data_IF_108087618770
#
_entry.id   IF_108087618770
#
_cell.length_a   1.000
_cell.length_b   1.000
_cell.length_c   1.000
_cell.angle_alpha   90.00
_cell.angle_beta   90.00
_cell.angle_gamma   90.00
#
_symmetry.space_group_name_H-M   'P 1'
#
loop_
_entity.id
_entity.type
_entity.pdbx_description
1 polymer ?
#
# COMPACT_ATOMS: atom_id res chain seq x y z
N UNK A 1 -13.20 33.52 -20.29
CA UNK A 1 -13.01 33.07 -18.56
C UNK A 1 -14.38 33.38 -18.08
N UNK A 2 -14.99 32.65 -17.37
CA UNK A 2 -16.28 33.43 -16.29
C UNK A 2 -15.34 33.86 -15.27
N UNK A 3 -15.51 35.49 -15.26
CA UNK A 3 -14.88 35.53 -14.35
C UNK A 3 -14.85 35.66 -12.77
N UNK A 4 -16.17 34.51 -12.44
CA UNK A 4 -16.53 34.09 -11.22
C UNK A 4 -14.62 32.92 -10.68
N UNK A 5 -14.56 32.23 -11.70
CA UNK A 5 -13.50 31.11 -11.41
C UNK A 5 -12.10 31.89 -10.36
N UNK A 6 -11.94 33.32 -11.42
CA UNK A 6 -10.68 33.89 -11.03
C UNK A 6 -10.52 34.97 -9.53
N UNK A 7 -11.74 34.94 -9.19
CA UNK A 7 -12.35 35.87 -7.82
C UNK A 7 -12.12 34.99 -7.13
N UNK A 8 -12.80 33.62 -7.34
CA UNK A 8 -12.82 32.30 -6.12
C UNK A 8 -11.09 32.05 -5.75
N UNK A 9 -10.18 31.91 -6.89
CA UNK A 9 -8.70 31.51 -6.69
C UNK A 9 -8.42 32.64 -5.97
N UNK A 10 -8.48 33.82 -6.62
CA UNK A 10 -7.90 34.74 -5.41
C UNK A 10 -8.01 35.10 -4.00
N UNK A 11 -9.59 34.77 -3.98
CA UNK A 11 -9.95 34.39 -2.29
C UNK A 11 -9.38 33.85 -1.84
N UNK A 12 -9.09 32.13 -2.52
CA UNK A 12 -7.99 30.77 -1.82
C UNK A 12 -6.78 31.85 -1.84
N UNK A 13 -6.06 32.04 -2.83
CA UNK A 13 -4.55 32.61 -2.05
C UNK A 13 -4.45 33.61 -1.28
N UNK A 14 -6.05 34.95 -1.12
CA UNK A 14 -5.69 35.86 -0.02
C UNK A 14 -5.47 35.34 1.39
N UNK A 15 -6.64 33.81 1.14
CA UNK A 15 -6.67 33.27 2.69
C UNK A 15 -5.32 32.44 2.99
N UNK A 16 -4.22 32.28 1.96
CA UNK A 16 -3.55 31.62 2.04
C UNK A 16 -2.14 32.97 2.87
N UNK A 17 -2.01 34.02 2.11
CA UNK A 17 -1.50 35.32 2.31
C UNK A 17 -1.97 35.38 4.01
N UNK A 18 -3.31 35.68 4.20
CA UNK A 18 -3.60 36.45 4.94
C UNK A 18 -3.38 35.45 6.44
N UNK A 19 -3.58 33.99 6.37
CA UNK A 19 -3.12 33.33 7.33
C UNK A 19 -0.89 33.16 7.28
N UNK A 20 -0.80 33.49 6.31
CA UNK A 20 0.54 33.57 6.87
C UNK A 20 1.00 34.50 7.53
N UNK A 21 0.43 36.05 6.89
CA UNK A 21 0.37 37.36 7.05
C UNK A 21 -0.28 37.38 8.67
N UNK A 22 -1.31 37.35 9.01
CA UNK A 22 -1.70 37.16 10.61
C UNK A 22 -1.16 36.22 11.45
N UNK A 23 -0.26 34.75 11.26
CA UNK A 23 0.39 33.65 12.03
C UNK A 23 1.84 34.68 12.41
N UNK A 24 2.36 35.30 11.54
CA UNK A 24 3.57 35.86 11.78
C UNK A 24 3.33 37.29 12.50
N UNK A 25 2.51 38.08 11.95
CA UNK A 25 2.16 39.24 13.38
C UNK A 25 1.98 39.10 14.55
N UNK A 26 1.22 37.68 14.72
CA UNK A 26 1.09 37.01 16.02
C UNK A 26 1.67 36.28 16.53
N UNK A 27 2.93 36.49 15.67
CA UNK A 27 4.05 35.42 16.34
C UNK A 27 3.74 33.67 16.78
N UNK A 28 2.54 33.56 16.05
CA UNK A 28 1.70 32.04 16.04
C UNK A 28 2.53 31.36 14.91
N UNK A 29 2.82 32.35 13.74
CA UNK A 29 3.81 31.39 13.08
C UNK A 29 5.15 32.18 12.67
N UNK A 30 6.20 30.95 13.52
CA UNK A 30 7.18 31.12 13.48
C UNK A 30 8.43 30.65 11.99
N UNK A 31 8.92 31.60 11.09
CA UNK A 31 9.92 30.79 10.46
C UNK A 31 10.85 31.09 10.71
N UNK A 32 12.09 29.94 10.87
CA UNK A 32 13.39 30.34 11.65
C UNK A 32 14.04 30.34 10.38
N UNK A 33 15.22 31.67 10.47
CA UNK A 33 16.40 32.27 9.31
C UNK A 33 16.62 30.94 7.92
N UNK A 34 16.85 30.11 8.91
CA UNK A 34 17.60 28.96 8.36
C UNK A 34 17.05 28.16 7.10
N UNK A 35 16.06 28.22 7.11
CA UNK A 35 14.47 27.65 6.45
C UNK A 35 13.81 28.44 5.18
N UNK A 36 13.98 29.89 5.56
CA UNK A 36 13.14 30.85 5.07
C UNK A 36 13.13 30.66 3.45
N UNK A 37 14.68 30.70 2.67
CA UNK A 37 14.29 30.22 1.33
C UNK A 37 13.42 28.82 1.05
N UNK A 38 13.73 27.86 1.74
CA UNK A 38 13.47 26.83 1.49
C UNK A 38 11.60 26.90 1.58
N UNK A 39 11.30 27.20 2.60
CA UNK A 39 9.93 27.82 2.49
C UNK A 39 9.29 28.52 1.30
N UNK A 40 9.64 29.82 1.43
CA UNK A 40 9.14 30.37 0.03
C UNK A 40 9.33 29.65 -1.43
N UNK A 41 10.26 28.87 -1.49
CA UNK A 41 10.13 28.19 -2.67
C UNK A 41 9.39 27.16 -2.55
N UNK A 42 8.80 26.15 -1.40
CA UNK A 42 7.84 25.28 -1.43
C UNK A 42 6.98 25.71 -1.36
N UNK A 43 6.33 26.97 -1.04
CA UNK A 43 4.93 27.71 -0.95
C UNK A 43 5.20 28.22 -2.19
N UNK A 44 6.23 29.16 -2.96
CA UNK A 44 5.90 29.21 -4.46
C UNK A 44 5.23 28.10 -5.43
N UNK A 45 5.85 27.10 -4.80
CA UNK A 45 5.56 25.38 -5.68
C UNK A 45 3.96 25.63 -5.25
N UNK A 46 3.77 25.23 -3.85
CA UNK A 46 2.05 25.29 -3.69
C UNK A 46 1.29 25.84 -4.51
N UNK A 47 1.96 27.38 -4.43
CA UNK A 47 0.99 28.71 -5.03
C UNK A 47 0.97 28.27 -6.51
N UNK A 48 2.09 27.57 -7.27
CA UNK A 48 1.94 27.64 -8.94
C UNK A 48 1.07 26.11 -8.73
N UNK A 49 1.04 25.25 -7.95
CA UNK A 49 0.03 24.40 -7.92
C UNK A 49 -1.11 24.33 -7.58
N UNK A 50 -1.42 25.44 -6.83
CA UNK A 50 -2.85 25.84 -6.17
C UNK A 50 -3.52 26.65 -7.62
N UNK A 51 -2.68 27.23 -8.49
CA UNK A 51 -3.08 28.02 -10.04
C UNK A 51 -3.49 26.80 -11.01
N UNK A 52 -3.21 25.86 -10.97
CA UNK A 52 -3.20 24.68 -11.97
C UNK A 52 -4.82 24.48 -12.49
N UNK A 53 -5.80 24.41 -11.38
CA UNK A 53 -6.89 24.26 -11.82
C UNK A 53 -7.83 25.56 -12.29
N UNK A 54 -7.31 26.60 -12.74
CA UNK A 54 -7.45 27.66 -13.19
C UNK A 54 -7.24 27.27 -14.93
N UNK A 55 -5.91 26.59 -15.35
CA UNK A 55 -5.32 26.80 -16.77
C UNK A 55 -5.95 25.96 -17.65
N UNK A 56 -6.48 24.65 -17.05
CA UNK A 56 -6.91 24.15 -17.67
C UNK A 56 -8.38 23.07 -17.27
N UNK A 57 -9.53 23.04 -18.42
CA UNK A 57 -10.87 22.89 -18.16
C UNK A 57 -10.72 21.05 -18.26
N UNK A 58 -11.27 20.77 -17.76
CA UNK A 58 -11.26 19.33 -17.37
C UNK A 58 -9.83 18.25 -17.64
N UNK A 59 -8.63 18.27 -16.97
CA UNK A 59 -8.12 17.18 -17.29
C UNK A 59 -7.94 16.27 -15.78
N UNK A 60 -7.62 14.76 -15.85
CA UNK A 60 -7.55 14.07 -14.55
C UNK A 60 -6.32 14.89 -13.84
N UNK A 61 -5.37 14.95 -14.29
CA UNK A 61 -4.30 16.37 -13.36
C UNK A 61 -4.84 17.17 -12.44
N UNK A 62 -6.07 18.12 -12.97
CA UNK A 62 -6.25 19.05 -12.29
C UNK A 62 -7.00 19.03 -10.94
N UNK A 63 -7.75 17.39 -11.12
CA UNK A 63 -8.54 16.63 -9.76
C UNK A 63 -7.67 16.46 -9.32
N UNK A 64 -6.44 16.00 -9.00
CA UNK A 64 -5.54 15.83 -8.31
C UNK A 64 -4.60 17.10 -7.97
N UNK A 65 -4.50 18.15 -8.39
CA UNK A 65 -4.20 19.46 -7.97
C UNK A 65 -5.20 20.18 -7.19
N UNK A 66 -6.42 19.93 -7.43
CA UNK A 66 -7.90 20.52 -6.01
C UNK A 66 -7.10 19.37 -4.86
N UNK A 67 -7.12 18.36 -5.47
CA UNK A 67 -6.83 17.48 -3.73
C UNK A 67 -5.68 17.29 -3.20
N UNK A 68 -4.47 18.05 -3.77
CA UNK A 68 -3.27 18.35 -3.00
C UNK A 68 -3.35 20.23 -2.37
N UNK A 69 -4.30 20.95 -3.25
CA UNK A 69 -4.44 22.38 -2.61
C UNK A 69 -5.57 21.85 -1.09
N UNK A 70 -6.80 21.04 -1.28
CA UNK A 70 -7.40 20.68 -0.30
C UNK A 70 -6.39 20.08 0.99
N UNK A 71 -6.08 19.04 0.50
CA UNK A 71 -4.79 18.61 1.66
C UNK A 71 -3.99 19.54 2.54
N UNK A 72 -3.51 20.65 1.27
CA UNK A 72 -2.64 21.71 2.46
C UNK A 72 -3.48 22.59 2.88
N UNK A 73 -4.89 23.17 2.81
CA UNK A 73 -5.81 23.83 3.90
C UNK A 73 -6.41 22.59 4.62
N UNK A 74 -6.10 21.37 4.59
CA UNK A 74 -6.52 21.02 5.94
C UNK A 74 -5.57 20.74 6.70
N UNK A 75 -3.97 20.85 6.22
CA UNK A 75 -3.26 20.66 7.20
C UNK A 75 -2.79 21.77 7.82
N UNK A 76 -3.23 23.29 7.46
CA UNK A 76 -3.30 24.26 7.78
C UNK A 76 -3.73 24.79 9.11
N UNK A 77 -5.67 24.05 8.77
CA UNK A 77 -6.39 24.36 9.27
C UNK A 77 -5.90 23.41 10.50
N UNK A 78 -6.12 21.90 10.75
CA UNK A 78 -4.85 20.79 11.60
C UNK A 78 -4.07 21.40 12.75
N UNK A 79 -3.25 22.42 11.99
CA UNK A 79 -1.55 22.88 12.54
C UNK A 79 -2.26 24.36 13.88
N UNK A 80 -3.43 25.20 13.02
CA UNK A 80 -3.86 26.02 13.71
C UNK A 80 -5.16 25.78 14.40
N UNK A 81 -5.48 24.41 14.66
CA UNK A 81 -6.80 24.54 15.58
C UNK A 81 -6.80 24.43 17.08
N UNK A 82 -5.43 25.28 17.83
CA UNK A 82 -5.63 25.74 18.82
C UNK A 82 -5.71 27.07 18.99
N UNK A 83 -5.71 27.82 17.71
CA UNK A 83 -5.74 29.44 17.54
C UNK A 83 -6.84 29.51 16.35
N UNK A 84 -8.59 29.35 17.10
CA UNK A 84 -9.56 29.91 16.04
C UNK A 84 -9.07 31.02 15.23
N UNK A 85 -8.82 31.97 15.26
CA UNK A 85 -8.47 33.35 14.86
C UNK A 85 -7.58 33.08 14.12
N UNK A 86 -6.67 31.78 13.74
CA UNK A 86 -5.87 31.29 12.40
C UNK A 86 -6.79 30.64 11.46
N UNK A 87 -7.62 29.69 12.24
CA UNK A 87 -7.98 28.97 11.83
C UNK A 87 -9.09 28.93 10.76
N UNK A 88 -9.78 30.01 10.54
CA UNK A 88 -10.76 30.72 9.24
C UNK A 88 -10.15 30.78 8.50
N UNK A 89 -9.16 31.12 7.80
CA UNK A 89 -8.31 31.38 6.89
C UNK A 89 -7.92 30.35 5.90
N UNK A 90 -7.69 29.15 6.64
CA UNK A 90 -7.63 27.91 5.72
C UNK A 90 -8.77 26.53 5.45
N UNK A 91 -9.83 27.05 6.65
CA UNK A 91 -11.31 26.59 6.55
C UNK A 91 -11.99 27.25 5.35
N UNK A 92 -11.89 28.60 5.20
CA UNK A 92 -12.49 29.23 4.02
C UNK A 92 -11.91 29.15 2.43
N UNK A 93 -10.40 28.85 2.98
CA UNK A 93 -9.60 28.71 1.43
C UNK A 93 -10.26 26.95 1.24
N UNK A 94 -10.01 26.21 1.94
CA UNK A 94 -11.02 25.12 1.94
C UNK A 94 -12.05 24.77 1.21
N UNK A 95 -13.04 25.41 1.67
CA UNK A 95 -14.34 25.18 1.52
C UNK A 95 -14.51 26.05 -0.18
N UNK A 96 -13.85 27.14 -0.50
CA UNK A 96 -13.80 27.46 -2.08
C UNK A 96 -12.88 26.85 -2.81
N UNK A 97 -12.46 26.06 -2.89
CA UNK A 97 -11.56 24.84 -3.31
C UNK A 97 -12.48 24.10 -3.79
N UNK A 98 -13.14 23.36 -2.82
CA UNK A 98 -14.71 22.49 -2.78
C UNK A 98 -15.51 22.49 -3.49
N UNK A 99 -15.97 24.57 -3.34
CA UNK A 99 -17.15 24.72 -4.02
C UNK A 99 -16.85 24.61 -5.42
N UNK A 100 -15.60 24.98 -5.97
CA UNK A 100 -15.19 25.69 -7.35
C UNK A 100 -14.89 24.28 -7.82
N UNK A 101 -14.51 23.71 -7.21
CA UNK A 101 -14.68 21.87 -7.97
C UNK A 101 -15.60 20.97 -8.41
N UNK A 102 -16.63 20.94 -7.32
CA UNK A 102 -17.91 20.53 -6.87
C UNK A 102 -18.94 20.83 -8.32
N UNK A 103 -18.75 22.54 -8.61
CA UNK A 103 -19.41 23.17 -9.73
C UNK A 103 -19.30 22.77 -11.34
N UNK A 104 -18.45 22.60 -11.29
CA UNK A 104 -17.85 22.05 -12.87
C UNK A 104 -18.29 20.79 -12.85
N UNK A 105 -18.16 19.85 -11.79
CA UNK A 105 -17.59 18.24 -12.05
C UNK A 105 -18.75 18.06 -11.83
N UNK A 106 -19.50 16.72 -13.16
CA UNK A 106 -20.78 16.05 -12.89
C UNK A 106 -20.59 14.47 -12.86
N UNK A 107 -19.67 14.18 -13.02
CA UNK A 107 -19.28 12.34 -12.87
C UNK A 107 -18.71 11.93 -11.53
N UNK A 108 -19.70 11.14 -11.26
CA UNK A 108 -19.54 10.68 -9.80
C UNK A 108 -17.95 10.27 -9.52
N UNK A 109 -17.53 9.69 -10.38
CA UNK A 109 -16.00 8.84 -10.22
C UNK A 109 -15.04 10.28 -10.29
N UNK A 110 -15.16 11.62 -11.21
CA UNK A 110 -14.93 12.34 -11.18
C UNK A 110 -14.67 13.59 -9.55
N UNK A 111 -15.82 13.60 -9.32
CA UNK A 111 -16.13 13.84 -8.20
C UNK A 111 -15.71 13.30 -7.06
N UNK A 112 -15.30 12.26 -6.93
CA UNK A 112 -14.69 11.54 -5.77
C UNK A 112 -13.11 11.13 -6.02
N UNK A 113 -12.79 11.77 -6.99
CA UNK A 113 -11.30 11.59 -7.16
C UNK A 113 -10.44 12.74 -6.34
N UNK A 114 -10.76 13.95 -6.24
CA UNK A 114 -9.78 14.92 -5.02
C UNK A 114 -9.93 14.44 -3.66
N UNK A 115 -10.83 13.72 -3.29
CA UNK A 115 -11.06 13.24 -2.09
C UNK A 115 -10.52 11.92 -1.94
N UNK A 116 -10.49 10.92 -2.90
CA UNK A 116 -9.98 9.43 -3.02
C UNK A 116 -8.17 10.17 -2.73
N UNK A 117 -7.54 11.16 -3.71
CA UNK A 117 -6.75 11.41 -3.79
C UNK A 117 -6.35 12.15 -2.32
N UNK A 118 -6.90 12.89 -1.64
CA UNK A 118 -6.72 13.19 -0.11
C UNK A 118 -6.70 12.07 0.41
N UNK A 119 -7.24 11.03 0.94
CA UNK A 119 -7.25 10.37 1.96
C UNK A 119 -6.16 9.38 1.65
N UNK A 120 -5.61 9.06 0.32
CA UNK A 120 -4.36 8.20 0.08
C UNK A 120 -3.17 8.80 0.61
N UNK A 121 -3.19 10.39 0.00
CA UNK A 121 -2.13 10.75 0.12
C UNK A 121 -1.78 11.33 1.70
N UNK A 122 -2.95 11.49 2.18
CA UNK A 122 -2.89 11.54 3.85
C UNK A 122 -2.41 10.06 4.64
N UNK A 123 -2.85 8.87 3.90
CA UNK A 123 -2.65 7.86 4.41
C UNK A 123 -1.14 7.73 4.56
N UNK A 124 -0.59 8.12 2.98
CA UNK A 124 0.47 7.62 2.98
C UNK A 124 1.81 8.78 3.75
N UNK A 125 1.19 9.93 4.22
CA UNK A 125 2.50 10.71 4.97
C UNK A 125 2.02 10.35 6.32
N UNK A 126 0.75 9.64 6.98
CA UNK A 126 1.29 8.77 8.03
C UNK A 126 1.56 7.65 8.16
N UNK A 127 1.42 7.04 6.93
CA UNK A 127 2.30 5.37 7.45
C UNK A 127 4.07 5.53 6.63
N UNK A 128 3.84 6.53 6.16
CA UNK A 128 5.07 6.88 5.69
C UNK A 128 6.36 7.75 7.17
N UNK A 129 5.30 7.96 8.15
CA UNK A 129 6.03 8.66 9.44
C UNK A 129 6.33 9.31 9.12
N UNK A 130 5.92 10.23 8.04
CA UNK A 130 6.16 12.31 7.72
C UNK A 130 5.69 13.01 8.71
N UNK A 131 4.46 12.51 9.15
CA UNK A 131 3.68 13.11 10.11
C UNK A 131 3.82 12.19 11.09
N UNK A 132 4.69 12.22 12.75
CA UNK A 132 4.86 11.72 13.52
C UNK A 132 3.81 12.34 15.03
N UNK A 133 2.48 11.46 15.75
CA UNK A 133 2.12 12.16 16.42
C UNK A 133 3.07 12.63 17.78
N UNK A 134 3.85 13.20 17.87
CA UNK A 134 4.43 13.24 19.51
C UNK A 134 4.11 14.95 19.51
N UNK A 135 4.12 15.52 21.06
CA UNK A 135 3.84 16.30 21.53
C UNK A 135 5.41 17.16 21.53
N UNK A 136 5.27 18.15 20.67
CA UNK A 136 6.79 18.75 20.42
C UNK A 136 6.74 19.72 21.90
N UNK A 137 7.99 19.98 22.68
CA UNK A 137 8.30 20.95 23.38
C UNK A 137 7.89 22.57 23.15
N UNK A 138 7.42 22.60 21.44
CA UNK A 138 7.08 24.24 21.23
C UNK A 138 5.64 24.32 22.10
N UNK A 139 6.24 25.11 23.14
CA UNK A 139 4.96 26.37 23.87
C UNK A 139 4.57 26.86 22.80
N UNK A 140 5.41 27.26 21.60
CA UNK A 140 5.05 28.77 21.11
C UNK A 140 4.56 27.95 19.30
N UNK A 141 3.50 28.04 19.22
CA UNK A 141 2.71 28.08 18.20
C UNK A 141 2.99 26.79 16.89
N UNK A 142 3.22 27.67 15.69
CA UNK A 142 3.97 26.78 14.72
C UNK A 142 4.90 26.87 14.30
N UNK A 143 5.64 26.22 14.47
CA UNK A 143 7.18 26.59 13.80
C UNK A 143 7.96 25.73 12.57
N UNK A 144 8.57 26.49 11.71
CA UNK A 144 9.22 25.68 10.44
C UNK A 144 10.26 26.00 10.81
N UNK A 145 11.08 24.64 10.58
CA UNK A 145 12.79 24.73 11.09
C UNK A 145 12.85 23.49 10.10
N UNK A 146 14.80 24.12 10.00
CA UNK A 146 15.45 22.82 9.44
C UNK A 146 15.25 20.85 9.62
N UNK A 147 15.29 20.19 9.22
CA UNK A 147 15.21 18.70 9.09
C UNK A 147 16.44 18.73 10.67
N UNK A 148 17.68 19.69 10.10
CA UNK A 148 18.99 19.19 10.80
C UNK A 148 18.49 19.76 12.08
N UNK A 149 17.79 20.56 12.96
CA UNK A 149 16.89 20.61 13.87
C UNK A 149 16.32 19.50 14.94
N UNK A 150 15.45 18.28 14.06
CA UNK A 150 14.95 18.07 14.39
C UNK A 150 15.72 15.92 14.17
N UNK A 151 16.98 15.89 13.33
CA UNK A 151 17.67 14.76 13.77
C UNK A 151 18.59 14.91 13.05
N UNK A 152 19.50 14.09 13.92
CA UNK A 152 21.26 14.27 13.83
C UNK A 152 21.35 14.07 12.00
N UNK A 153 22.24 14.89 11.66
CA UNK A 153 22.63 14.58 10.18
C UNK A 153 23.19 13.62 8.97
N UNK A 154 23.27 12.42 10.21
CA UNK A 154 24.04 11.18 10.40
C UNK A 154 22.08 10.60 10.02
N UNK A 155 21.50 10.51 10.43
CA UNK A 155 20.42 9.75 10.61
C UNK A 155 19.33 10.98 9.52
N UNK A 156 19.23 11.83 8.68
CA UNK A 156 18.79 12.54 7.69
C UNK A 156 18.65 11.39 5.94
N UNK A 157 17.69 11.06 6.19
CA UNK A 157 17.78 10.37 4.66
C UNK A 157 17.90 10.86 3.38
N UNK A 158 18.25 10.23 2.27
CA UNK A 158 18.63 11.57 0.77
C UNK A 158 17.24 11.97 0.67
N UNK A 159 16.11 11.03 0.60
CA UNK A 159 15.15 11.44 0.23
C UNK A 159 14.78 12.90 1.14
N UNK A 160 15.05 13.34 2.05
CA UNK A 160 14.51 14.10 3.29
C UNK A 160 15.58 15.05 3.17
N UNK A 161 16.78 15.04 2.36
CA UNK A 161 17.95 16.22 2.60
C UNK A 161 17.04 17.78 2.45
N UNK A 162 17.11 18.77 2.63
CA UNK A 162 16.62 20.22 2.55
C UNK A 162 15.66 19.98 3.11
N UNK A 163 14.93 18.83 3.94
CA UNK A 163 13.82 18.92 4.44
C UNK A 163 13.24 20.10 5.19
N UNK A 164 11.81 20.80 5.40
CA UNK A 164 11.65 21.79 5.89
C UNK A 164 10.69 20.66 7.56
N UNK A 165 11.07 20.81 8.65
CA UNK A 165 9.60 20.54 9.44
C UNK A 165 9.18 21.39 10.11
N UNK A 166 7.77 21.27 9.61
CA UNK A 166 6.79 21.95 10.76
C UNK A 166 6.63 20.97 11.73
N UNK A 167 7.12 22.00 13.13
CA UNK A 167 6.55 21.27 14.38
C UNK A 167 5.16 22.13 15.04
N UNK A 168 4.27 21.26 15.43
CA UNK A 168 3.32 22.19 16.23
C UNK A 168 2.98 21.26 17.14
N UNK A 169 2.17 21.93 18.10
CA UNK A 169 2.27 20.93 19.65
C UNK A 169 1.10 20.04 19.69
N UNK A 170 0.81 19.59 18.65
CA UNK A 170 0.21 17.85 18.42
C UNK A 170 0.82 16.62 17.63
N UNK A 171 1.53 17.19 16.55
CA UNK A 171 2.37 16.76 15.54
C UNK A 171 3.75 17.63 15.06
N UNK A 172 4.45 16.32 14.60
CA UNK A 172 5.43 17.16 13.98
C UNK A 172 5.63 16.76 12.70
N UNK A 173 5.60 17.51 11.36
CA UNK A 173 5.64 17.13 9.90
C UNK A 173 6.87 17.52 9.33
N UNK A 174 7.34 16.31 8.87
CA UNK A 174 8.62 16.41 7.85
C UNK A 174 8.64 16.10 6.44
N UNK A 175 8.62 17.49 5.30
CA UNK A 175 8.57 17.29 4.62
C UNK A 175 9.67 17.59 3.78
N UNK A 176 10.03 17.15 2.85
CA UNK A 176 10.97 17.67 1.48
C UNK A 176 10.72 17.98 -0.05
N UNK A 177 11.49 18.33 -0.70
CA UNK A 177 10.69 18.41 -2.76
C UNK A 177 10.14 17.45 -2.84
N UNK A 178 11.53 16.12 -2.57
CA UNK A 178 11.57 14.78 -3.03
C UNK A 178 10.48 14.06 -2.60
N UNK A 179 10.13 13.85 -1.10
CA UNK A 179 9.18 13.19 -0.52
C UNK A 179 7.55 13.86 -1.34
N UNK A 180 7.63 15.26 -1.23
CA UNK A 180 6.30 15.61 -2.08
C UNK A 180 6.19 15.24 -2.75
N UNK A 181 6.84 15.28 -3.93
CA UNK A 181 6.85 15.22 -5.64
C UNK A 181 6.61 13.16 -5.63
N UNK A 182 7.00 12.77 -4.59
CA UNK A 182 6.99 11.67 -4.68
C UNK A 182 5.93 10.63 -4.39
N UNK A 183 5.14 11.19 -3.01
CA UNK A 183 4.27 10.86 -2.68
C UNK A 183 2.97 11.48 -3.18
N UNK A 184 3.32 12.64 -3.67
CA UNK A 184 1.90 13.53 -4.73
C UNK A 184 1.50 12.27 -6.01
N UNK A 185 2.89 11.77 -6.78
CA UNK A 185 3.07 11.28 -7.81
C UNK A 185 2.47 9.70 -7.53
N UNK A 186 2.59 8.98 -6.26
CA UNK A 186 2.29 7.73 -6.27
C UNK A 186 0.79 8.18 -5.79
N UNK A 187 0.58 8.91 -4.80
CA UNK A 187 -0.68 8.78 -4.77
C UNK A 187 -2.06 9.40 -5.82
N UNK A 188 -0.84 10.28 -6.92
CA UNK A 188 -2.15 10.22 -7.94
C UNK A 188 -2.28 8.67 -8.85
N UNK A 189 -1.24 8.25 -9.17
CA UNK A 189 -1.27 6.98 -9.26
C UNK A 189 -1.93 5.57 -8.46
N UNK A 190 -1.95 5.75 -7.45
CA UNK A 190 -2.82 4.84 -6.62
C UNK A 190 -4.54 5.18 -6.73
N UNK A 191 -4.91 6.57 -7.02
CA UNK A 191 -6.51 7.27 -6.93
C UNK A 191 -6.72 6.66 -8.62
N UNK A 192 -6.25 6.57 -9.14
CA UNK A 192 -6.44 5.98 -10.56
C UNK A 192 -6.83 5.03 -10.59
N UNK A 193 -5.70 4.27 -10.27
CA UNK A 193 -5.92 2.56 -9.92
C UNK A 193 -6.74 1.83 -9.24
N UNK A 194 -7.29 2.50 -8.13
CA UNK A 194 -8.18 2.67 -7.46
C UNK A 194 -9.87 2.67 -7.76
N UNK A 195 -9.87 3.80 -8.50
CA UNK A 195 -11.05 4.68 -9.33
C UNK A 195 -11.06 3.17 -10.35
N UNK A 196 -10.36 3.15 -11.46
CA UNK A 196 -10.66 2.22 -12.50
C UNK A 196 -10.74 0.64 -11.83
N UNK A 197 -10.53 0.42 -11.10
CA UNK A 197 -10.61 -1.13 -10.56
C UNK A 197 -12.14 -0.93 -10.10
N UNK A 198 -12.35 -0.11 -9.61
CA UNK A 198 -14.09 0.34 -8.74
C UNK A 198 -15.01 0.21 -10.00
N UNK A 199 -14.32 1.20 -10.64
CA UNK A 199 -15.95 1.45 -12.07
C UNK A 199 -15.50 0.60 -13.14
N UNK A 200 -14.32 -0.15 -13.48
CA UNK A 200 -14.37 -1.70 -14.02
C UNK A 200 -15.45 -2.89 -13.69
N UNK A 201 -15.14 -3.14 -11.87
CA UNK A 201 -16.49 -3.94 -11.28
C UNK A 201 -17.30 -3.89 -11.30
N UNK A 202 -17.84 -2.51 -11.25
CA UNK A 202 -19.19 -1.83 -10.75
C UNK A 202 -19.84 -1.93 -12.40
N UNK A 203 -19.05 -1.82 -13.40
CA UNK A 203 -19.98 -2.32 -14.80
C UNK A 203 -20.00 -3.70 -15.30
N UNK A 204 -19.49 -4.74 -14.24
CA UNK A 204 -19.37 -5.82 -14.73
C UNK A 204 -20.67 -6.40 -14.04
N UNK A 205 -21.80 -7.12 -15.03
CA UNK A 205 -23.27 -7.54 -14.03
C UNK A 205 -23.12 -8.63 -13.36
N UNK A 206 -22.06 -9.31 -13.07
CA UNK A 206 -21.33 -10.54 -12.15
C UNK A 206 -21.37 -10.14 -10.51
N UNK A 207 -22.30 -9.35 -10.06
CA UNK A 207 -22.58 -8.52 -9.33
C UNK A 207 -23.75 -9.96 -8.29
N UNK A 208 -22.49 -11.23 -7.93
CA UNK A 208 -22.70 -11.90 -7.08
C UNK A 208 -21.88 -11.38 -5.78
N UNK A 209 -22.11 -12.05 -4.14
CA UNK A 209 -21.44 -11.78 -3.15
C UNK A 209 -20.27 -11.95 -3.01
N UNK A 210 -19.49 -12.72 -3.94
CA UNK A 210 -18.36 -12.60 -5.00
C UNK A 210 -17.54 -12.02 -5.28
N UNK A 211 -18.65 -10.87 -5.86
CA UNK A 211 -17.89 -9.74 -7.09
C UNK A 211 -17.98 -8.69 -6.33
N UNK A 212 -17.72 -8.73 -4.58
CA UNK A 212 -17.74 -7.24 -3.27
C UNK A 212 -16.63 -7.68 -2.83
N UNK A 213 -16.72 -8.92 -2.74
CA UNK A 213 -15.46 -9.70 -1.72
C UNK A 213 -14.11 -9.95 -2.88
N UNK A 214 -14.09 -10.12 -4.17
CA UNK A 214 -13.11 -9.73 -5.37
C UNK A 214 -12.78 -8.58 -5.44
N UNK A 215 -13.53 -7.32 -5.63
CA UNK A 215 -13.19 -6.35 -6.01
C UNK A 215 -12.84 -5.91 -4.09
N UNK A 216 -13.21 -5.87 -3.20
CA UNK A 216 -12.69 -5.43 -2.47
C UNK A 216 -10.86 -6.00 -1.82
N UNK A 217 -10.55 -7.11 -2.73
CA UNK A 217 -9.41 -8.36 -2.46
C UNK A 217 -8.39 -7.81 -3.38
N UNK A 218 -9.06 -7.75 -5.06
CA UNK A 218 -8.34 -6.92 -5.81
C UNK A 218 -7.80 -5.55 -5.20
N UNK A 219 -8.56 -4.62 -4.88
CA UNK A 219 -8.30 -3.12 -4.41
C UNK A 219 -7.24 -3.11 -3.16
N UNK A 220 -7.22 -4.18 -2.01
CA UNK A 220 -6.47 -4.41 -1.31
C UNK A 220 -5.11 -4.73 -1.40
N UNK A 221 -5.37 -5.74 -2.74
CA UNK A 221 -3.61 -6.51 -3.02
C UNK A 221 -2.82 -5.44 -3.91
N UNK A 222 -3.65 -4.31 -4.45
CA UNK A 222 -3.01 -3.23 -5.15
C UNK A 222 -2.36 -2.25 -3.70
N UNK A 223 -3.43 -2.22 -2.94
CA UNK A 223 -2.83 -1.37 -1.79
C UNK A 223 -1.66 -2.07 -1.18
N UNK A 224 -1.24 -3.64 -0.92
CA UNK A 224 0.17 -3.64 -0.38
C UNK A 224 1.01 -3.31 -1.53
N UNK A 225 1.32 -3.32 -2.97
CA UNK A 225 2.28 -2.45 -3.80
C UNK A 225 2.26 -1.33 -3.29
N UNK A 226 0.95 -0.38 -3.16
CA UNK A 226 1.20 1.06 -2.44
C UNK A 226 1.45 1.31 -1.69
N UNK A 227 1.51 0.70 -0.24
CA UNK A 227 1.83 0.84 1.27
C UNK A 227 3.59 0.57 0.87
N UNK A 228 4.17 -0.70 0.09
CA UNK A 228 5.38 -0.82 -0.27
C UNK A 228 6.28 0.83 -0.73
N UNK A 229 5.52 1.08 -1.86
CA UNK A 229 5.94 2.26 -2.32
C UNK A 229 5.70 3.73 -1.44
N UNK A 230 5.31 3.52 0.11
CA UNK A 230 5.05 4.60 0.89
C UNK A 230 6.28 4.53 1.82
N UNK A 231 7.26 3.36 1.45
CA UNK A 231 8.61 3.35 2.81
C UNK A 231 9.13 4.40 2.64
N UNK A 232 9.77 5.05 1.85
CA UNK A 232 11.56 5.85 1.36
C UNK A 232 11.42 6.61 3.18
N UNK A 233 10.79 7.63 3.54
CA UNK A 233 10.95 8.00 4.68
C UNK A 233 11.18 7.39 5.93
N UNK A 234 10.66 6.20 6.12
CA UNK A 234 11.24 5.50 7.37
C UNK A 234 13.14 4.85 7.47
N UNK A 235 13.59 5.23 6.66
CA UNK A 235 14.81 3.85 6.48
C UNK A 235 15.94 4.51 6.37
N UNK A 236 16.36 4.62 6.99
CA UNK A 236 18.12 5.08 7.35
C UNK A 236 18.74 4.79 6.81
N UNK A 237 19.96 5.08 5.90
CA UNK A 237 20.80 5.11 5.17
C UNK A 237 21.53 3.64 4.31
N UNK A 238 20.76 2.47 5.58
CA UNK A 238 21.79 0.85 5.13
C UNK A 238 20.42 0.30 4.07
N UNK A 239 19.21 1.12 3.50
CA UNK A 239 18.39 -0.04 2.71
C UNK A 239 17.86 0.99 1.49
N UNK A 240 18.91 2.26 1.00
CA UNK A 240 18.67 2.68 -0.06
C UNK A 240 18.83 1.88 -1.24
N UNK A 241 19.68 0.65 -1.24
CA UNK A 241 19.65 -0.18 -2.74
C UNK A 241 18.82 -1.22 -2.37
N UNK A 242 17.73 -1.42 -1.27
CA UNK A 242 17.06 -2.22 -1.52
C UNK A 242 15.31 -1.67 -1.86
N UNK A 243 15.09 -0.63 -0.89
CA UNK A 243 14.00 0.26 -0.92
C UNK A 243 13.52 0.74 -2.29
N UNK A 244 14.95 1.83 -2.82
CA UNK A 244 14.28 2.49 -3.89
C UNK A 244 14.33 0.63 -5.51
N UNK A 245 14.11 -0.33 -5.54
CA UNK A 245 13.86 -0.73 -6.85
C UNK A 245 12.78 -1.12 -6.17
N UNK A 246 11.94 -1.78 -5.04
CA UNK A 246 11.10 -2.45 -4.21
C UNK A 246 9.79 -0.88 -4.92
N UNK A 247 10.54 0.03 -4.43
CA UNK A 247 9.61 1.78 -4.82
C UNK A 247 9.32 1.38 -6.35
N UNK A 248 9.96 1.16 -7.22
CA UNK A 248 10.24 1.28 -8.37
C UNK A 248 9.40 0.05 -8.98
N UNK A 249 9.76 -1.13 -8.74
CA UNK A 249 8.69 -2.26 -9.22
C UNK A 249 7.29 -2.15 -8.84
N UNK A 250 7.02 -1.51 -7.04
CA UNK A 250 5.42 -1.16 -6.97
C UNK A 250 4.95 0.00 -8.16
N UNK A 251 6.14 0.89 -7.99
CA UNK A 251 4.69 1.96 -8.87
C UNK A 251 4.92 1.06 -10.44
N UNK A 252 5.80 1.06 -11.13
CA UNK A 252 5.76 -0.01 -12.61
C UNK A 252 4.89 -1.21 -12.40
N UNK A 253 4.28 -2.03 -11.11
CA UNK A 253 3.01 -2.59 -11.51
C UNK A 253 1.88 -2.38 -10.71
N UNK A 254 1.74 -0.99 -10.40
CA UNK A 254 0.44 -0.54 -10.11
C UNK A 254 0.08 0.23 -11.61
N UNK A 255 1.18 1.28 -11.65
CA UNK A 255 0.97 1.43 -13.43
C UNK A 255 0.50 0.62 -14.36
N UNK A 256 1.05 -0.30 -14.36
CA UNK A 256 0.86 -1.93 -15.48
C UNK A 256 -0.55 -2.30 -15.44
N UNK A 257 -0.68 -2.52 -14.32
CA UNK A 257 -2.03 -2.66 -13.96
C UNK A 257 -3.39 -1.37 -14.56
N UNK A 258 -3.44 -0.50 -14.01
CA UNK A 258 -3.98 0.68 -14.76
C UNK A 258 -4.03 0.63 -16.62
N UNK A 259 -2.74 0.44 -16.95
CA UNK A 259 -2.57 0.35 -18.19
C UNK A 259 -3.31 -0.62 -18.88
N UNK A 260 -3.67 -1.84 -17.75
CA UNK A 260 -3.83 -2.88 -18.36
C UNK A 260 -5.70 -3.02 -18.74
N UNK A 261 -5.94 -2.36 -17.42
CA UNK A 261 -7.90 -2.25 -17.07
C UNK A 261 -8.27 -1.20 -17.96
N UNK A 262 -7.03 -0.03 -18.64
CA UNK A 262 -7.87 1.23 -19.14
C UNK A 262 -7.96 0.69 -21.15
N UNK A 263 -6.54 0.51 -21.46
CA UNK A 263 -6.53 -0.61 -22.52
C UNK A 263 -6.47 -1.90 -23.38
N UNK A 264 -6.79 -2.96 -22.47
CA UNK A 264 -7.15 -4.17 -22.51
C UNK A 264 -7.64 -4.46 -22.20
N UNK A 265 -8.54 -4.47 -20.69
CA UNK A 265 -9.51 -5.18 -19.73
C UNK A 265 -11.16 -5.01 -20.15
N UNK A 266 -10.93 -3.42 -20.39
CA UNK A 266 -11.69 -2.49 -20.74
C UNK A 266 -12.28 -2.76 -22.34
N UNK A 267 -11.77 -3.37 -23.38
CA UNK A 267 -11.80 -3.68 -24.27
C UNK A 267 -12.26 -5.07 -24.28
N UNK A 268 -12.64 -5.84 -22.80
CA UNK A 268 -13.01 -6.67 -23.41
C UNK A 268 -11.66 -8.13 -23.30
N UNK A 269 -10.49 -7.54 -23.79
CA UNK A 269 -9.27 -8.31 -24.40
C UNK A 269 -8.64 -9.19 -23.04
N UNK A 270 -9.13 -10.27 -23.04
CA UNK A 270 -8.14 -11.32 -21.85
C UNK A 270 -6.37 -11.74 -22.51
N UNK A 271 -5.35 -10.99 -21.36
CA UNK A 271 -4.23 -11.14 -21.40
C UNK A 271 -3.77 -12.76 -21.00
N UNK A 272 -4.47 -13.02 -19.98
CA UNK A 272 -3.20 -13.69 -18.59
C UNK A 272 -4.32 -15.05 -19.30
N UNK A 273 -5.34 -15.19 -19.24
CA UNK A 273 -6.30 -16.50 -18.97
C UNK A 273 -5.90 -17.92 -19.94
N UNK A 274 -5.19 -16.92 -21.09
CA UNK A 274 -5.55 -17.84 -22.49
C UNK A 274 -4.43 -19.27 -22.66
N UNK A 275 -3.47 -18.49 -21.92
CA UNK A 275 -1.94 -19.65 -21.69
C UNK A 275 -1.29 -20.56 -20.87
N UNK A 276 -2.36 -20.54 -19.50
CA UNK A 276 -2.01 -21.40 -18.26
C UNK A 276 -2.92 -23.06 -18.57
N UNK A 277 -2.95 -23.33 -19.62
CA UNK A 277 -3.85 -24.72 -19.78
C UNK A 277 -2.69 -25.38 -19.01
N UNK A 278 -3.05 -25.79 -17.61
CA UNK A 278 -1.89 -27.25 -17.53
C UNK A 278 -2.17 -28.35 -17.64
N UNK A 279 -1.84 -28.50 -19.27
CA UNK A 279 -1.68 -29.98 -19.68
C UNK A 279 -0.93 -30.69 -19.46
N UNK A 280 -1.51 -31.60 -18.91
CA UNK A 280 -0.46 -32.34 -18.29
C UNK A 280 -0.21 -32.84 -16.07
N UNK A 281 -1.95 -32.88 -15.75
CA UNK A 281 -1.71 -33.11 -14.44
C UNK A 281 -0.85 -34.19 -13.88
N UNK A 282 -0.42 -34.85 -13.83
CA UNK A 282 0.16 -35.96 -13.27
C UNK A 282 1.30 -35.61 -13.60
N UNK A 283 2.59 -35.56 -14.71
CA UNK A 283 3.21 -34.80 -14.49
C UNK A 283 3.21 -33.43 -13.40
N UNK A 284 2.73 -32.62 -12.88
CA UNK A 284 2.66 -31.18 -12.33
C UNK A 284 2.49 -31.84 -10.67
N UNK A 285 1.68 -32.92 -10.98
CA UNK A 285 1.72 -33.42 -9.50
C UNK A 285 3.42 -34.19 -9.36
N UNK A 286 3.58 -34.84 -10.21
CA UNK A 286 4.77 -36.17 -9.85
C UNK A 286 6.12 -34.43 -9.37
N UNK A 287 6.35 -33.08 -10.30
CA UNK A 287 7.42 -32.63 -10.26
C UNK A 287 7.56 -32.10 -8.96
N UNK A 288 5.90 -31.62 -7.99
CA UNK A 288 5.73 -30.94 -7.09
C UNK A 288 5.64 -31.88 -5.94
N UNK A 289 5.38 -33.05 -6.10
CA UNK A 289 6.11 -34.53 -5.22
C UNK A 289 7.56 -34.71 -4.91
N UNK A 290 8.73 -34.40 -6.16
CA UNK A 290 9.80 -34.70 -5.71
C UNK A 290 10.07 -33.41 -5.52
N UNK A 291 9.91 -32.04 -5.77
CA UNK A 291 10.31 -30.44 -5.22
C UNK A 291 9.78 -31.11 -3.74
N UNK A 292 8.43 -31.19 -3.63
CA UNK A 292 8.35 -31.41 -2.18
C UNK A 292 9.19 -32.52 -1.29
N UNK A 293 9.63 -33.55 -0.99
CA UNK A 293 10.43 -34.32 -1.14
C UNK A 293 12.11 -33.85 -0.69
N UNK A 294 12.36 -33.04 -2.05
CA UNK A 294 13.88 -32.24 -1.91
C UNK A 294 13.82 -31.24 -0.80
N UNK A 295 12.85 -30.56 -1.11
CA UNK A 295 12.72 -30.18 -0.02
C UNK A 295 12.54 -29.91 1.54
N UNK A 296 12.21 -31.11 1.59
CA UNK A 296 12.18 -31.62 3.56
C UNK A 296 13.48 -32.38 3.46
N UNK A 297 14.81 -32.85 2.58
CA UNK A 297 15.50 -32.94 2.75
C UNK A 297 16.39 -32.16 3.05
N UNK A 298 16.17 -30.54 2.30
CA UNK A 298 17.15 -29.65 2.47
C UNK A 298 16.85 -28.95 3.69
N UNK A 299 15.79 -29.20 3.89
CA UNK A 299 15.28 -28.62 5.39
C UNK A 299 15.75 -29.52 6.45
N UNK A 300 15.44 -30.97 6.45
CA UNK A 300 16.52 -31.52 7.29
C UNK A 300 18.37 -31.51 7.39
N UNK A 301 19.04 -31.28 5.92
CA UNK A 301 20.38 -30.95 6.17
C UNK A 301 20.29 -29.45 6.41
N UNK A 302 19.61 -28.51 6.46
CA UNK A 302 19.81 -27.17 6.83
C UNK A 302 19.84 -27.19 8.10
N UNK A 303 19.03 -27.93 9.14
CA UNK A 303 18.93 -27.88 10.48
C UNK A 303 20.31 -28.78 11.08
N UNK A 304 20.54 -29.99 10.38
CA UNK A 304 21.99 -30.62 10.71
C UNK A 304 22.97 -29.54 11.03
N UNK A 305 23.08 -28.46 9.72
CA UNK A 305 24.15 -27.22 9.74
C UNK A 305 23.35 -26.43 10.27
N UNK A 306 22.66 -26.15 11.15
CA UNK A 306 22.63 -25.50 12.49
C UNK A 306 21.83 -23.88 11.56
N UNK A 307 21.29 -24.10 10.02
CA UNK A 307 21.06 -23.16 9.66
C UNK A 307 19.76 -22.15 9.82
N UNK A 308 19.47 -23.02 11.05
CA UNK A 308 17.71 -22.68 11.52
C UNK A 308 17.68 -21.33 12.41
N UNK A 309 19.08 -20.89 12.93
CA UNK A 309 19.71 -19.75 13.54
C UNK A 309 19.60 -18.16 12.40
N UNK A 310 19.40 -18.79 11.35
CA UNK A 310 19.17 -17.35 10.08
C UNK A 310 17.42 -17.59 9.96
N UNK A 311 17.26 -15.78 9.90
CA UNK A 311 15.79 -15.74 9.19
C UNK A 311 15.12 -16.66 8.72
N UNK A 312 16.61 -16.19 7.47
CA UNK A 312 15.80 -16.53 6.37
C UNK A 312 15.38 -17.92 6.03
N UNK A 313 16.43 -18.75 6.56
CA UNK A 313 16.07 -20.49 6.62
C UNK A 313 15.28 -20.70 7.18
N UNK A 314 15.11 -20.31 8.35
CA UNK A 314 13.73 -20.46 9.48
C UNK A 314 12.15 -20.58 9.18
N UNK A 315 12.17 -18.91 8.53
CA UNK A 315 10.99 -18.75 7.73
C UNK A 315 10.83 -19.45 6.72
N UNK A 316 11.73 -19.46 5.52
CA UNK A 316 11.78 -19.56 4.31
C UNK A 316 11.47 -21.25 4.17
N UNK A 317 12.26 -21.67 5.00
CA UNK A 317 11.34 -23.18 5.10
C UNK A 317 9.94 -23.56 5.26
N UNK A 318 9.75 -22.88 6.15
CA UNK A 318 8.05 -22.90 6.43
C UNK A 318 7.22 -22.26 5.17
N UNK A 319 7.28 -21.50 5.21
CA UNK A 319 7.04 -21.23 3.41
C UNK A 319 7.22 -21.19 2.54
N UNK A 320 8.61 -22.33 2.04
CA UNK A 320 8.72 -23.23 0.76
C UNK A 320 7.80 -24.57 1.33
N UNK A 321 7.80 -25.08 2.45
CA UNK A 321 6.98 -26.15 2.66
C UNK A 321 6.05 -25.98 2.28
N UNK A 322 4.89 -25.06 2.84
CA UNK A 322 3.58 -24.56 2.42
C UNK A 322 3.50 -24.66 1.23
N UNK A 323 4.16 -23.70 0.34
CA UNK A 323 3.67 -23.29 -1.12
C UNK A 323 4.01 -24.94 -1.95
N UNK A 324 5.19 -25.21 -1.43
CA UNK A 324 5.49 -26.77 -2.88
C UNK A 324 4.05 -27.72 -2.17
N UNK A 325 3.56 -27.86 -0.74
CA UNK A 325 2.78 -28.41 -0.68
C UNK A 325 1.34 -28.56 -1.34
N UNK A 326 1.19 -27.05 -1.03
CA UNK A 326 -0.08 -26.65 -2.18
C UNK A 326 0.13 -26.73 -3.42
N UNK A 327 1.13 -26.60 -3.98
CA UNK A 327 1.02 -27.06 -5.43
C UNK A 327 1.05 -28.84 -5.72
N UNK A 328 0.98 -29.60 -4.82
CA UNK A 328 1.21 -30.36 -4.91
C UNK A 328 -0.42 -31.08 -4.64
N UNK A 329 -1.28 -30.75 -3.57
CA UNK A 329 -2.30 -31.03 -3.01
C UNK A 329 -3.36 -30.38 -3.91
N UNK A 330 -3.64 -29.04 -3.93
CA UNK A 330 -4.03 -28.85 -5.14
C UNK A 330 -3.93 -29.45 -7.45
N UNK A 331 -2.54 -29.92 -7.92
CA UNK A 331 -2.85 -30.76 -8.75
C UNK A 331 -3.02 -32.42 -8.27
N UNK A 332 -2.66 -32.98 -7.29
CA UNK A 332 -2.85 -34.37 -6.98
C UNK A 332 -4.59 -34.50 -6.72
N UNK A 333 -5.26 -33.68 -6.37
CA UNK A 333 -6.25 -33.35 -5.52
C UNK A 333 -7.61 -32.87 -6.48
N UNK A 334 -7.12 -32.49 -8.15
CA UNK A 334 -7.88 -31.59 -8.44
C UNK A 334 -8.65 -32.95 -9.50
N UNK A 335 -8.28 -34.11 -9.68
CA UNK A 335 -9.70 -35.45 -9.89
C UNK A 335 -10.59 -35.17 -8.97
N UNK A 336 -10.59 -35.11 -7.68
CA UNK A 336 -11.64 -34.92 -6.87
C UNK A 336 -12.62 -34.34 -6.74
N UNK A 337 -13.99 -34.36 -7.18
CA UNK A 337 -15.37 -33.55 -6.55
C UNK A 337 -15.48 -33.42 -5.29
N UNK A 338 -14.49 -32.55 -4.97
CA UNK A 338 -15.16 -32.21 -3.12
C UNK A 338 -15.54 -31.14 -3.15
N UNK A 339 -16.86 -30.98 -2.48
CA UNK A 339 -18.44 -30.09 -2.14
C UNK A 339 -18.24 -30.12 -0.92
N UNK A 340 -18.04 -28.71 -0.15
CA UNK A 340 -17.99 -28.52 1.07
C UNK A 340 -19.02 -27.15 1.26
N UNK A 341 -19.73 -27.39 2.23
CA UNK A 341 -20.84 -26.10 2.51
C UNK A 341 -19.78 -24.66 2.62
N UNK A 342 -20.58 -23.58 2.54
CA UNK A 342 -19.93 -22.80 2.48
C UNK A 342 -19.04 -22.31 3.91
N UNK A 343 -19.79 -22.23 4.82
CA UNK A 343 -19.32 -22.61 6.19
C UNK A 343 -17.96 -23.02 6.60
N UNK A 344 -18.35 -24.51 6.10
CA UNK A 344 -16.93 -24.89 5.99
C UNK A 344 -16.19 -24.64 5.37
N UNK A 345 -15.92 -23.99 3.96
CA UNK A 345 -14.60 -23.61 3.77
C UNK A 345 -14.38 -22.85 3.82
N UNK A 346 -15.05 -21.61 4.58
CA UNK A 346 -14.63 -20.33 5.51
C UNK A 346 -14.20 -20.73 6.77
N UNK A 347 -14.41 -22.01 7.45
CA UNK A 347 -13.85 -22.13 8.45
C UNK A 347 -12.42 -23.29 8.22
N UNK A 348 -12.07 -23.77 7.27
CA UNK A 348 -10.99 -24.29 6.80
C UNK A 348 -9.62 -23.46 6.20
N UNK A 349 -10.67 -22.16 5.67
CA UNK A 349 -9.72 -20.99 5.01
C UNK A 349 -9.08 -20.41 6.13
N UNK A 350 -9.88 -19.82 7.19
CA UNK A 350 -9.33 -19.32 8.10
C UNK A 350 -8.13 -20.06 9.06
N UNK A 351 -8.72 -21.82 9.18
CA UNK A 351 -8.11 -22.55 9.67
C UNK A 351 -6.64 -22.99 9.65
N UNK A 352 -6.75 -22.32 8.00
CA UNK A 352 -5.39 -22.69 7.07
C UNK A 352 -4.38 -21.57 7.41
N UNK A 353 -4.92 -20.47 7.60
CA UNK A 353 -4.15 -19.34 7.60
C UNK A 353 -3.82 -19.17 9.38
N UNK A 354 -4.70 -19.26 10.14
CA UNK A 354 -3.78 -19.67 11.24
C UNK A 354 -2.91 -20.65 11.67
N UNK A 355 -3.03 -21.40 11.71
CA UNK A 355 -2.16 -22.61 11.39
C UNK A 355 -0.34 -21.93 10.73
N UNK A 356 -0.73 -21.00 9.82
CA UNK A 356 0.29 -20.39 9.20
C UNK A 356 1.44 -19.57 9.85
N UNK A 357 0.29 -18.20 10.33
CA UNK A 357 0.73 -16.88 10.85
C UNK A 357 1.09 -17.88 11.90
N UNK A 358 0.86 -18.62 12.82
CA UNK A 358 0.59 -18.68 14.32
C UNK A 358 2.63 -19.04 14.76
N UNK A 359 3.20 -19.62 13.67
CA UNK A 359 4.56 -19.20 13.84
C UNK A 359 5.19 -18.28 13.94
N UNK A 360 4.79 -16.93 13.33
CA UNK A 360 5.42 -15.64 13.20
C UNK A 360 5.09 -15.07 14.42
N UNK A 361 4.17 -15.02 15.44
CA UNK A 361 4.37 -15.08 16.63
C UNK A 361 5.30 -14.63 17.57
N UNK A 362 6.09 -14.07 18.27
CA UNK A 362 7.10 -14.66 18.76
C UNK A 362 7.46 -15.48 20.04
N UNK A 363 6.65 -15.82 20.64
CA UNK A 363 6.24 -17.08 21.85
C UNK A 363 6.60 -17.77 20.74
N UNK A 364 6.06 -18.45 19.42
CA UNK A 364 5.90 -19.75 19.04
C UNK A 364 7.45 -19.85 18.60
N UNK A 365 7.66 -19.05 17.49
CA UNK A 365 9.26 -18.44 17.13
C UNK A 365 10.00 -18.86 17.85
N UNK A 366 10.00 -18.45 19.37
CA UNK A 366 11.33 -18.81 20.90
C UNK A 366 11.14 -20.48 20.46
N UNK A 367 10.08 -20.68 20.44
CA UNK A 367 9.69 -22.04 20.90
C UNK A 367 10.44 -22.77 20.06
N UNK A 368 9.82 -22.84 18.89
CA UNK A 368 10.66 -23.58 17.92
C UNK A 368 12.05 -23.18 17.60
N UNK A 369 12.71 -22.01 17.51
CA UNK A 369 13.63 -22.49 17.70
C UNK A 369 14.45 -22.94 18.35
N UNK A 370 14.08 -22.61 19.56
CA UNK A 370 15.03 -23.19 21.04
C UNK A 370 14.96 -25.05 21.02
N UNK A 371 13.81 -25.29 20.08
CA UNK A 371 13.37 -27.14 20.13
C UNK A 371 13.39 -27.52 18.68
N UNK A 372 13.97 -28.58 18.68
CA UNK A 372 13.47 -29.84 17.75
C UNK A 372 12.30 -30.22 16.99
N UNK A 373 11.47 -30.50 18.18
CA UNK A 373 9.55 -30.70 18.69
C UNK A 373 9.02 -29.35 17.57
N UNK A 374 8.90 -28.52 18.76
CA UNK A 374 8.42 -27.63 18.04
C UNK A 374 8.94 -26.73 16.29
N UNK A 375 9.95 -26.91 16.23
CA UNK A 375 10.51 -26.55 14.63
C UNK A 375 9.39 -27.67 13.88
N UNK A 376 9.51 -28.96 14.13
CA UNK A 376 9.33 -29.88 13.68
C UNK A 376 7.14 -29.89 13.41
N UNK A 377 6.92 -29.55 14.69
CA UNK A 377 5.41 -29.30 14.81
C UNK A 377 5.07 -28.06 13.51
N UNK A 378 6.01 -26.85 13.48
CA UNK A 378 6.19 -25.77 12.68
C UNK A 378 5.94 -26.24 11.27
N UNK A 379 7.19 -27.67 10.86
CA UNK A 379 6.68 -28.11 9.42
C UNK A 379 5.41 -28.42 8.85
N UNK A 380 5.15 -29.49 10.41
CA UNK A 380 3.78 -30.23 10.18
C UNK A 380 2.30 -29.46 9.90
N UNK A 381 2.79 -27.94 10.73
CA UNK A 381 1.33 -26.96 10.32
C UNK A 381 1.46 -26.34 9.31
N UNK A 382 2.41 -26.23 8.56
CA UNK A 382 2.54 -25.67 7.07
C UNK A 382 1.85 -26.33 6.44
N UNK A 383 2.57 -27.99 6.16
CA UNK A 383 1.96 -28.70 5.40
C UNK A 383 0.47 -28.99 5.79
N UNK A 384 0.05 -29.04 6.65
CA UNK A 384 -1.75 -29.51 6.71
C UNK A 384 -2.35 -28.09 6.81
N UNK A 385 -1.94 -27.05 6.81
CA UNK A 385 -2.18 -25.50 6.48
C UNK A 385 -2.41 -25.56 5.11
N UNK A 386 -0.94 -26.43 4.59
CA UNK A 386 -1.39 -26.00 2.44
C UNK A 386 -2.65 -27.04 2.07
N UNK A 387 -2.37 -28.54 2.92
CA UNK A 387 -3.66 -29.06 2.54
C UNK A 387 -5.17 -28.22 2.98
N UNK A 388 -5.46 -27.97 3.81
CA UNK A 388 -6.65 -26.88 4.03
C UNK A 388 -6.79 -26.23 3.31
N UNK A 389 -5.96 -25.69 3.05
CA UNK A 389 -6.47 -24.47 1.84
C UNK A 389 -6.66 -25.41 0.44
N UNK A 390 -5.81 -26.45 -0.09
CA UNK A 390 -6.06 -27.12 -1.18
C UNK A 390 -7.48 -27.55 -0.95
N UNK A 391 -8.09 -28.10 -0.15
CA UNK A 391 -9.08 -28.29 0.32
C UNK A 391 -10.69 -27.31 -0.11
N UNK A 392 -10.18 -26.09 0.70
CA UNK A 392 -10.78 -24.87 0.29
C UNK A 392 -11.04 -24.58 -1.07
N UNK A 393 -9.44 -24.34 -1.75
CA UNK A 393 -9.41 -23.91 -3.13
C UNK A 393 -10.54 -24.96 -3.85
N UNK A 394 -10.30 -26.49 -4.30
CA UNK A 394 -11.12 -27.49 -4.45
C UNK A 394 -12.76 -27.40 -4.26
N UNK A 395 -13.25 -26.75 -3.47
CA UNK A 395 -14.25 -26.66 -3.09
C UNK A 395 -15.14 -25.05 -3.30
N UNK A 396 -14.49 -24.76 -3.70
CA UNK A 396 -15.03 -23.06 -4.47
C UNK A 396 -14.71 -23.04 -6.19
N UNK A 397 -16.07 -22.67 -6.28
CA UNK A 397 -16.03 -22.21 -7.76
C UNK A 397 -14.67 -21.65 -8.63
N UNK A 398 -14.45 -21.75 -10.25
CA UNK A 398 -13.54 -21.28 -10.41
C UNK A 398 -13.00 -19.96 -10.28
N UNK A 399 -14.45 -18.91 -10.37
CA UNK A 399 -14.13 -17.55 -10.15
C UNK A 399 -13.27 -17.15 -8.41
N UNK A 400 -14.42 -18.34 -7.64
CA UNK A 400 -13.77 -17.89 -6.07
C UNK A 400 -12.45 -18.52 -6.00
N UNK A 401 -12.22 -19.37 -6.30
CA UNK A 401 -10.50 -19.62 -6.50
C UNK A 401 -9.49 -18.80 -6.51
N UNK A 402 -9.64 -17.78 -7.74
CA UNK A 402 -8.56 -17.11 -7.86
C UNK A 402 -8.67 -16.23 -7.17
N UNK A 403 -9.92 -15.71 -6.49
CA UNK A 403 -9.63 -14.55 -5.18
C UNK A 403 -9.14 -14.85 -3.86
N UNK A 404 -9.77 -16.61 -4.06
CA UNK A 404 -8.76 -17.26 -2.26
C UNK A 404 -7.17 -17.40 -2.74
N UNK A 405 -6.99 -17.45 -4.08
CA UNK A 405 -5.34 -17.92 -4.32
C UNK A 405 -4.69 -16.49 -3.87
N UNK A 406 -5.29 -14.83 -4.02
CA UNK A 406 -5.01 -13.79 -3.96
C UNK A 406 -4.82 -13.52 -2.63
N UNK A 407 -6.23 -13.79 -1.83
CA UNK A 407 -5.92 -13.97 -0.27
C UNK A 407 -4.60 -14.89 0.22
N UNK A 408 -4.48 -16.04 0.04
CA UNK A 408 -3.39 -16.92 0.30
C UNK A 408 -2.14 -15.72 0.11
N UNK A 409 -1.78 -15.26 -1.24
CA UNK A 409 -0.54 -14.77 -1.72
C UNK A 409 -0.36 -13.58 -0.75
N UNK A 410 -1.38 -12.62 -0.16
CA UNK A 410 -1.47 -12.00 0.56
C UNK A 410 -1.29 -11.77 1.99
N UNK A 411 -1.58 -13.33 2.71
CA UNK A 411 -1.22 -14.20 3.66
C UNK A 411 0.32 -12.98 4.44
N UNK A 412 1.12 -13.69 3.29
CA UNK A 412 2.60 -13.44 3.72
C UNK A 412 3.44 -11.72 3.45
N UNK A 413 2.40 -11.25 2.71
CA UNK A 413 2.70 -9.72 2.29
C UNK A 413 2.59 -8.99 3.61
N UNK A 414 1.32 -9.29 4.51
CA UNK A 414 0.71 -8.62 5.68
C UNK A 414 1.87 -9.39 6.58
N UNK A 415 2.20 -10.28 6.73
CA UNK A 415 3.51 -10.53 7.94
C UNK A 415 4.73 -10.22 7.74
N UNK A 416 5.16 -9.62 6.04
CA UNK A 416 6.44 -8.72 6.35
C UNK A 416 6.27 -6.98 6.53
N UNK A 417 4.91 -7.24 6.10
CA UNK A 417 4.41 -5.36 6.72
C UNK A 417 4.30 -5.31 8.53
N UNK A 418 3.84 -6.59 8.67
CA UNK A 418 3.77 -6.39 10.17
C UNK A 418 5.11 -6.08 11.01
N UNK A 419 5.83 -7.29 10.59
CA UNK A 419 7.37 -6.97 10.90
C UNK A 419 7.85 -6.37 10.57
N UNK A 420 8.01 -5.54 9.60
CA UNK A 420 9.00 -4.25 9.61
C UNK A 420 8.46 -3.13 9.83
N UNK A 421 6.88 -2.78 10.45
CA UNK A 421 6.46 -1.92 11.24
C UNK A 421 6.53 -1.75 12.37
N UNK A 422 6.66 -2.97 13.21
CA UNK A 422 7.41 -2.74 14.58
C UNK A 422 8.61 -3.01 14.72
N UNK A 423 9.33 -2.98 13.28
CA UNK A 423 10.85 -3.22 13.79
C UNK A 423 11.58 -1.79 13.59
N UNK A 424 10.71 -1.37 12.40
CA UNK A 424 11.66 -0.01 12.06
C UNK A 424 10.57 1.15 12.59
N UNK A 425 9.58 1.35 12.46
CA UNK A 425 8.73 2.63 13.58
C UNK A 425 8.51 2.16 14.98
N UNK A 426 8.37 0.88 15.18
CA UNK A 426 8.21 0.59 16.91
C UNK A 426 9.64 0.71 17.25
N UNK A 427 10.51 0.66 16.52
CA UNK A 427 11.91 0.34 17.06
C UNK A 427 12.19 -0.81 17.80
N UNK A 428 11.36 -1.76 17.76
CA UNK A 428 11.37 -2.87 18.56
C UNK A 428 11.83 -4.46 18.04
N UNK A 429 12.75 -4.79 18.54
CA UNK A 429 13.26 -6.24 18.11
C UNK A 429 11.61 -7.03 17.90
N UNK A 430 11.11 -7.45 16.69
CA UNK A 430 9.87 -8.62 16.67
C UNK A 430 10.44 -9.75 17.29
N UNK A 431 11.03 -10.66 16.88
CA UNK A 431 11.66 -11.45 17.48
C UNK A 431 13.48 -11.83 18.41
N UNK A 432 13.54 -12.00 19.54
CA UNK A 432 14.69 -11.78 20.35
C UNK A 432 15.34 -12.55 19.98
N UNK A 433 15.35 -13.47 19.40
CA UNK A 433 16.16 -14.64 18.94
C UNK A 433 17.31 -14.43 18.01
N UNK A 434 16.58 -13.27 17.16
CA UNK A 434 17.20 -12.66 15.65
C UNK A 434 17.67 -11.46 15.69
N UNK A 435 18.74 -11.15 15.11
CA UNK A 435 19.05 -9.73 14.90
C UNK A 435 18.77 -8.70 14.13
N UNK A 436 18.22 -8.10 14.57
CA UNK A 436 16.84 -6.50 13.85
C UNK A 436 17.39 -6.07 12.06
N UNK A 437 18.43 -6.29 12.21
CA UNK A 437 19.14 -6.38 10.24
C UNK A 437 18.73 -7.32 9.68
N UNK A 438 18.09 -8.85 10.56
CA UNK A 438 18.37 -10.01 9.62
C UNK A 438 16.64 -9.96 9.16
N UNK A 439 15.61 -9.16 10.37
CA UNK A 439 14.14 -9.14 10.16
C UNK A 439 13.58 -8.08 9.67
N UNK A 440 14.32 -7.07 9.08
CA UNK A 440 14.27 -5.96 8.04
C UNK A 440 14.51 -5.93 6.70
N UNK A 441 15.44 -6.81 6.31
CA UNK A 441 16.23 -7.50 5.54
C UNK A 441 15.40 -8.82 5.05
N UNK A 442 14.90 -10.36 6.10
CA UNK A 442 13.74 -10.55 5.55
C UNK A 442 12.61 -10.16 5.12
N UNK A 443 11.63 -9.10 5.55
CA UNK A 443 10.74 -8.58 5.20
C UNK A 443 10.93 -7.85 4.00
N UNK A 444 11.41 -7.02 3.42
CA UNK A 444 12.29 -6.64 2.35
C UNK A 444 11.95 -8.13 1.34
N UNK A 445 12.70 -9.22 1.21
CA UNK A 445 13.14 -9.98 0.51
C UNK A 445 11.84 -10.04 0.51
N UNK A 446 10.74 -10.90 1.44
CA UNK A 446 9.78 -11.46 1.62
C UNK A 446 8.72 -10.48 0.91
N UNK A 447 9.19 -9.41 0.66
CA UNK A 447 8.00 -8.26 -0.33
C UNK A 447 8.72 -8.23 -1.31
N UNK A 448 10.25 -8.41 -2.03
CA UNK A 448 10.39 -8.60 -3.41
C UNK A 448 10.22 -9.53 -4.41
N UNK A 449 10.02 -10.73 -3.72
CA UNK A 449 9.08 -12.27 -3.92
C UNK A 449 7.74 -12.07 -3.62
N UNK A 450 6.93 -11.60 -3.05
CA UNK A 450 5.73 -11.88 -2.93
C UNK A 450 5.06 -10.64 -3.88
N UNK A 451 5.50 -9.53 -3.82
CA UNK A 451 4.69 -8.33 -5.21
C UNK A 451 4.41 -9.34 -6.43
N UNK A 452 5.69 -9.51 -7.20
CA UNK A 452 5.34 -10.22 -8.57
C UNK A 452 3.91 -11.29 -8.35
N UNK A 453 4.17 -11.64 -7.27
CA UNK A 453 3.06 -12.86 -7.57
C UNK A 453 1.40 -12.37 -7.08
N UNK A 454 1.33 -11.35 -6.21
CA UNK A 454 0.35 -10.66 -5.81
C UNK A 454 -0.70 -10.06 -7.01
N UNK A 455 1.03 -9.01 -8.00
CA UNK A 455 0.62 -8.44 -8.79
C UNK A 455 -0.21 -9.36 -9.81
N UNK A 456 0.50 -10.87 -10.26
CA UNK A 456 0.04 -11.93 -10.94
C UNK A 456 -1.48 -12.02 -10.93
N UNK A 457 -1.60 -12.38 -9.36
CA UNK A 457 -3.02 -13.02 -9.05
C UNK A 457 -3.86 -12.26 -9.46
N UNK A 458 -4.03 -10.52 -9.37
CA UNK A 458 -4.50 -9.38 -9.25
C UNK A 458 -4.74 -9.39 -10.31
N UNK A 459 -4.07 -9.57 -11.52
CA UNK A 459 -4.41 -9.03 -12.99
C UNK A 459 -4.95 -10.57 -13.92
N UNK A 460 -4.75 -11.56 -13.13
CA UNK A 460 -5.21 -12.43 -13.71
C UNK A 460 -6.94 -12.64 -13.60
N UNK A 461 -7.28 -12.50 -12.47
CA UNK A 461 -8.41 -11.97 -11.81
C UNK A 461 -9.02 -11.12 -12.80
N UNK A 462 -8.72 -9.79 -12.75
CA UNK A 462 -9.06 -8.80 -13.40
C UNK A 462 -9.08 -8.95 -15.17
N UNK A 463 -8.01 -10.03 -15.57
CA UNK A 463 -8.23 -10.42 -17.13
C UNK A 463 -9.51 -11.04 -17.22
N UNK A 464 -9.89 -12.14 -16.30
CA UNK A 464 -11.01 -12.91 -16.61
C UNK A 464 -12.53 -12.12 -16.05
N UNK A 465 -12.58 -10.78 -15.45
CA UNK A 465 -13.49 -10.26 -15.72
C UNK A 465 -13.98 -9.95 -16.82
N UNK A 466 -13.10 -9.68 -17.92
CA UNK A 466 -13.03 -8.93 -19.24
C UNK A 466 -14.05 -9.69 -19.75
N UNK A 467 -14.05 -11.29 -19.62
CA UNK A 467 -14.93 -12.11 -20.38
C UNK A 467 -16.35 -12.09 -20.26
N UNK A 468 -16.52 -11.34 -19.22
CA UNK A 468 -18.12 -11.55 -18.41
C UNK A 468 -19.14 -10.78 -19.97
N UNK A 469 -20.05 -11.44 -20.29
CA UNK A 469 -21.22 -10.75 -20.95
C UNK A 469 -21.45 -9.61 -21.01
N UNK A 470 -21.35 -8.44 -20.12
CA UNK A 470 -21.42 -7.30 -19.64
C UNK A 470 -20.90 -6.49 -20.32
N UNK A 471 -19.51 -6.30 -20.73
CA UNK A 471 -18.33 -5.66 -21.05
C UNK A 471 -18.80 -5.51 -22.57
N UNK A 472 -18.88 -6.61 -23.39
CA UNK A 472 -19.64 -6.19 -24.78
C UNK A 472 -20.53 -5.54 -24.90
N UNK A 473 -21.54 -5.23 -24.04
CA UNK A 473 -22.56 -4.44 -24.16
C UNK A 473 -22.33 -3.24 -24.29
N UNK A 474 -21.23 -2.28 -23.38
CA UNK A 474 -21.01 -1.04 -23.32
C UNK A 474 -20.45 -0.44 -24.51
N UNK A 475 -19.97 -1.25 -25.63
CA UNK A 475 -20.20 -0.86 -26.80
C UNK A 475 -21.11 -0.72 -27.88
N UNK A 476 -22.28 -0.74 -27.05
CA UNK A 476 -23.47 0.27 -28.02
C UNK A 476 -25.01 1.14 -27.11
N UNK A 477 -24.01 1.68 -26.02
CA UNK A 477 -24.37 3.33 -25.39
C UNK A 477 -24.23 4.00 -25.28
#
# INVERSE_FOLDING_TARGET
>A
MRTHTLTDLLISYASLAAFLAFGTLERIVIIYPDVTLQFYISLAVAITLLSWPAWKRYSRISSYFAGLSMSMFILLASASVLYPQLMVFPVVGFAINVREYLKDVHGVYERARPFAFMAIYSFMYLIGGVVRLTYSPADIGVSLASIYDDVSPKGVTAFYQWGVVLFTRRYTLTSSLQTFILFTFLSAVLTDNYLSIISYLRGSRLYGIGGTFSSFASALSCQCESIVASFPSLVVLLISVFVFPLIIESAAFVSATNYLITSRYSMGIDVFSGRLRFTGMRRYTLVSGILLVLCMAAISIGVSLGLQRSVYFFFGSDMSLFALSLLFFVNGMKGFRVRMGRGTTYTLAVAAAILMILWFVPPFTYNAYTSPVYFSLMGISAFLSAFLTSLSYLSLDEQARHVYMEFVAMMFSMVALVVFYVTVVGGRVVWGVFPDVQQVEFSLYLWALTIPVMWLATNFVLSRYSRGPGVARQQVA
#
